data_IF_565265335605
#
_entry.id   IF_565265335605
#
_cell.length_a   1.000
_cell.length_b   1.000
_cell.length_c   1.000
_cell.angle_alpha   90.00
_cell.angle_beta   90.00
_cell.angle_gamma   90.00
#
_symmetry.space_group_name_H-M   'P 1'
#
loop_
_entity.id
_entity.type
_entity.pdbx_description
1 polymer ?
#
# COMPACT_ATOMS: atom_id res chain seq x y z
N UNK A 1 -15.27 -0.19 22.73
CA UNK A 1 -14.98 0.84 22.87
C UNK A 1 -15.97 2.03 24.03
N UNK A 2 -16.00 1.92 25.14
CA UNK A 2 -17.09 2.78 26.30
C UNK A 2 -17.14 3.97 25.30
N UNK A 3 -18.19 4.97 26.19
CA UNK A 3 -18.73 6.10 26.23
C UNK A 3 -17.02 7.34 26.48
N UNK A 4 -17.05 6.52 27.62
CA UNK A 4 -15.64 7.15 27.74
C UNK A 4 -14.54 7.56 27.09
N UNK A 5 -14.25 6.06 26.57
CA UNK A 5 -12.82 5.91 25.86
C UNK A 5 -12.99 6.90 24.57
N UNK A 6 -14.42 7.15 23.97
CA UNK A 6 -15.12 8.25 23.18
C UNK A 6 -13.77 9.78 23.26
N UNK A 7 -14.60 10.31 24.66
CA UNK A 7 -14.84 11.47 25.20
C UNK A 7 -13.20 11.97 25.41
N UNK A 8 -12.60 10.98 25.67
CA UNK A 8 -11.02 10.66 25.98
C UNK A 8 -10.59 10.93 24.43
N UNK A 9 -10.71 10.39 23.68
CA UNK A 9 -9.98 10.23 22.30
C UNK A 9 -10.43 12.13 21.90
N UNK A 10 -11.41 12.36 21.90
CA UNK A 10 -12.02 13.59 21.40
C UNK A 10 -11.16 14.72 22.48
N UNK A 11 -10.95 14.68 23.44
CA UNK A 11 -10.46 15.48 24.35
C UNK A 11 -8.66 15.56 23.94
N UNK A 12 -8.45 14.37 23.96
CA UNK A 12 -7.12 14.20 23.15
C UNK A 12 -5.88 14.75 22.33
N UNK A 13 -7.73 15.16 21.46
CA UNK A 13 -7.57 15.64 19.91
C UNK A 13 -7.75 17.26 19.93
N UNK A 14 -8.42 17.87 21.10
CA UNK A 14 -8.27 19.04 21.36
C UNK A 14 -10.00 19.51 20.76
N UNK A 15 -10.51 17.96 20.22
CA UNK A 15 -11.91 18.48 19.71
C UNK A 15 -13.40 18.60 20.69
N UNK A 16 -14.10 19.71 20.48
CA UNK A 16 -15.30 20.36 21.49
C UNK A 16 -16.45 19.54 21.11
N UNK A 17 -16.47 18.62 22.10
CA UNK A 17 -18.63 18.48 21.95
C UNK A 17 -18.91 18.36 23.37
N UNK A 18 -20.07 18.16 23.80
CA UNK A 18 -20.94 17.98 24.88
C UNK A 18 -20.79 16.83 25.71
N UNK A 19 -20.31 17.08 26.84
CA UNK A 19 -20.72 15.68 27.73
C UNK A 19 -21.83 14.75 27.96
N UNK A 20 -22.91 15.78 27.47
CA UNK A 20 -24.15 15.01 27.45
C UNK A 20 -24.76 14.13 26.56
N UNK A 21 -23.67 13.89 25.38
CA UNK A 21 -23.91 13.35 24.30
C UNK A 21 -24.25 12.08 24.28
N UNK A 22 -24.84 11.22 23.54
CA UNK A 22 -25.33 9.31 23.68
C UNK A 22 -23.76 8.85 22.65
N UNK A 23 -23.32 7.48 23.02
CA UNK A 23 -22.14 7.26 22.09
C UNK A 23 -22.66 7.45 20.75
N UNK A 24 -24.04 7.37 20.13
CA UNK A 24 -23.79 7.63 18.89
C UNK A 24 -23.25 8.95 17.90
N UNK A 25 -23.93 9.91 18.77
CA UNK A 25 -23.73 11.31 18.61
C UNK A 25 -22.18 11.43 18.75
N UNK A 26 -21.50 11.31 19.35
CA UNK A 26 -19.98 11.20 19.75
C UNK A 26 -19.16 10.33 19.10
N UNK A 27 -19.58 9.58 18.01
CA UNK A 27 -19.09 8.60 17.01
C UNK A 27 -19.42 9.19 15.91
N UNK A 28 -19.88 9.98 15.65
CA UNK A 28 -20.68 11.06 14.28
C UNK A 28 -19.46 12.17 13.98
N UNK A 29 -19.06 12.68 15.87
CA UNK A 29 -18.25 13.51 15.33
C UNK A 29 -16.89 13.05 15.37
N UNK A 30 -16.70 11.90 16.02
CA UNK A 30 -15.57 11.42 15.67
C UNK A 30 -15.18 10.86 14.09
N UNK A 31 -16.01 10.49 13.21
CA UNK A 31 -16.28 9.60 11.79
C UNK A 31 -15.65 11.19 11.35
N UNK A 32 -16.20 12.22 11.43
CA UNK A 32 -15.80 13.61 10.46
C UNK A 32 -14.59 14.01 10.87
N UNK A 33 -14.06 13.79 12.23
CA UNK A 33 -12.33 14.14 12.47
C UNK A 33 -11.74 12.86 12.27
N UNK A 34 -11.72 11.30 12.32
CA UNK A 34 -11.02 10.52 12.08
C UNK A 34 -10.18 10.64 11.01
N UNK A 35 -10.60 10.80 9.78
CA UNK A 35 -9.56 10.80 8.37
C UNK A 35 -8.34 11.87 8.89
N UNK A 36 -8.42 12.84 9.78
CA UNK A 36 -7.40 13.87 9.68
C UNK A 36 -6.63 13.25 10.98
N UNK A 37 -6.63 12.10 11.63
CA UNK A 37 -5.90 11.57 12.78
C UNK A 37 -5.25 10.10 12.27
N UNK A 38 -6.23 9.15 11.31
CA UNK A 38 -6.08 8.49 11.15
C UNK A 38 -4.70 8.04 9.98
N UNK A 39 -3.26 8.62 10.32
CA UNK A 39 -2.63 8.36 9.30
C UNK A 39 -1.75 6.79 9.23
N UNK A 40 -1.74 6.40 8.43
CA UNK A 40 -1.23 5.46 8.26
C UNK A 40 0.45 5.24 8.30
N UNK A 41 0.80 4.05 9.22
CA UNK A 41 2.82 4.50 10.02
C UNK A 41 3.29 4.66 8.62
N UNK A 42 2.39 3.91 7.77
CA UNK A 42 4.09 4.04 6.55
C UNK A 42 3.85 4.60 5.67
N UNK A 43 3.14 5.65 5.53
CA UNK A 43 2.58 6.78 5.04
C UNK A 43 3.79 7.91 6.07
N UNK A 44 3.31 8.33 7.21
CA UNK A 44 4.36 8.89 7.84
C UNK A 44 6.01 8.57 7.70
N UNK A 45 5.88 7.62 7.56
CA UNK A 45 7.69 6.73 7.61
C UNK A 45 8.04 7.31 6.35
N UNK A 46 7.46 7.04 4.95
CA UNK A 46 7.74 7.73 3.32
C UNK A 46 7.76 9.12 3.81
N UNK A 47 6.63 9.83 4.38
CA UNK A 47 6.75 11.06 4.06
C UNK A 47 7.68 11.74 5.10
N UNK A 48 8.56 11.26 5.98
CA UNK A 48 9.69 11.59 6.35
C UNK A 48 10.76 11.83 5.71
N UNK A 49 10.89 10.90 4.37
CA UNK A 49 12.12 10.19 3.35
C UNK A 49 11.63 11.55 2.49
N UNK A 50 10.45 11.97 2.47
CA UNK A 50 10.10 13.07 1.28
C UNK A 50 9.46 12.01 -0.12
N UNK A 51 9.28 11.43 0.57
CA UNK A 51 8.30 10.12 -0.38
C UNK A 51 6.58 10.10 -0.06
N UNK A 52 6.35 10.29 -2.06
CA UNK A 52 4.84 9.65 -1.31
C UNK A 52 4.31 8.29 -1.60
N UNK A 53 3.13 7.84 -0.90
CA UNK A 53 2.35 6.77 -1.09
C UNK A 53 2.05 6.48 -1.85
N UNK A 54 1.64 6.15 -3.01
CA UNK A 54 0.66 5.63 -4.01
C UNK A 54 0.14 4.61 -3.76
N UNK A 55 -1.68 4.36 -3.39
CA UNK A 55 -2.20 2.94 -3.26
C UNK A 55 -3.22 2.91 -4.26
N UNK A 56 -2.71 1.67 -4.69
CA UNK A 56 -3.68 0.84 -6.31
C UNK A 56 -5.03 0.93 -5.42
N UNK A 57 -6.17 0.46 -6.40
CA UNK A 57 -7.63 0.73 -6.50
C UNK A 57 -7.13 -1.23 -5.73
N UNK A 58 -8.27 -1.91 -4.74
CA UNK A 58 -8.33 -2.96 -4.34
C UNK A 58 -8.67 -3.47 -5.82
N UNK A 59 -8.54 -5.29 -6.27
CA UNK A 59 -8.66 -5.67 -7.28
C UNK A 59 -7.85 -5.54 -8.29
N UNK A 60 -6.65 -4.48 -8.23
CA UNK A 60 -6.51 -3.68 -9.73
C UNK A 60 -4.97 -4.02 -9.56
N UNK A 61 -4.38 -5.27 -9.37
CA UNK A 61 -2.93 -5.73 -9.88
C UNK A 61 -2.46 -5.47 -11.22
N UNK A 62 -2.82 -5.40 -12.22
CA UNK A 62 -2.40 -4.77 -13.47
C UNK A 62 -1.95 -3.50 -13.22
N UNK A 63 -2.02 -2.81 -12.13
CA UNK A 63 -1.91 -1.23 -12.01
C UNK A 63 -0.50 -1.38 -11.14
N UNK A 64 -0.15 -2.21 -10.74
CA UNK A 64 1.40 -2.81 -9.80
C UNK A 64 2.18 -3.06 -10.94
N UNK A 65 3.20 -1.97 -11.73
CA UNK A 65 4.67 -2.56 -12.24
C UNK A 65 5.23 -3.88 -11.62
N UNK A 66 5.40 -3.77 -10.61
CA UNK A 66 6.51 -4.89 -9.88
C UNK A 66 5.23 -5.81 -9.90
N UNK A 67 4.14 -6.14 -10.27
CA UNK A 67 3.76 -7.60 -10.63
C UNK A 67 4.36 -8.54 -11.86
N UNK A 68 4.41 -7.04 -13.23
CA UNK A 68 5.06 -7.66 -14.74
C UNK A 68 6.70 -8.32 -13.87
N UNK A 69 7.37 -7.69 -13.37
CA UNK A 69 8.56 -7.74 -12.87
C UNK A 69 8.56 -9.44 -11.92
N UNK A 70 7.50 -9.28 -10.90
CA UNK A 70 7.81 -10.43 -10.19
C UNK A 70 7.00 -11.55 -11.14
N UNK A 71 6.37 -11.60 -11.77
CA UNK A 71 5.97 -12.72 -12.93
C UNK A 71 7.02 -13.03 -13.78
N UNK A 72 7.83 -12.66 -14.25
CA UNK A 72 9.13 -12.39 -14.49
C UNK A 72 10.23 -13.77 -14.13
N UNK A 73 10.46 -12.99 -12.63
CA UNK A 73 11.53 -14.14 -11.76
C UNK A 73 10.85 -15.03 -10.93
N UNK A 74 9.39 -15.25 -11.37
CA UNK A 74 8.64 -16.70 -10.97
C UNK A 74 8.98 -17.18 -12.09
N UNK A 75 8.64 -17.00 -13.81
CA UNK A 75 9.16 -17.75 -14.37
C UNK A 75 10.40 -18.34 -14.59
N UNK A 76 11.35 -17.23 -13.94
CA UNK A 76 13.17 -17.46 -13.99
C UNK A 76 13.26 -18.88 -13.40
N UNK A 77 12.58 -18.09 -11.88
CA UNK A 77 12.29 -19.63 -10.83
C UNK A 77 12.24 -20.83 -11.50
N UNK A 78 11.12 -20.61 -11.46
CA UNK A 78 10.11 -22.17 -12.08
C UNK A 78 10.90 -23.32 -12.87
N UNK A 79 11.92 -22.28 -13.73
CA UNK A 79 12.69 -22.89 -14.89
C UNK A 79 13.87 -23.70 -14.37
N UNK A 80 14.29 -22.47 -13.13
CA UNK A 80 15.98 -23.39 -12.70
C UNK A 80 15.61 -23.76 -11.08
N UNK A 81 14.61 -23.77 -10.89
CA UNK A 81 14.65 -24.45 -9.38
C UNK A 81 14.42 -25.96 -9.72
N UNK A 82 15.21 -26.68 -9.91
CA UNK A 82 15.42 -28.52 -9.98
C UNK A 82 15.57 -29.13 -8.93
N UNK A 83 16.04 -28.25 -7.51
CA UNK A 83 15.95 -29.01 -6.06
C UNK A 83 15.07 -28.60 -5.13
N UNK A 84 14.22 -27.56 -5.40
CA UNK A 84 13.16 -27.14 -4.54
C UNK A 84 13.67 -26.95 -3.17
N UNK A 85 15.11 -26.34 -2.78
CA UNK A 85 15.89 -26.54 -1.71
C UNK A 85 15.87 -25.08 -1.32
N UNK A 86 15.66 -24.33 0.03
CA UNK A 86 15.15 -22.71 -0.40
C UNK A 86 17.02 -22.02 -0.03
N UNK A 87 17.60 -22.51 -0.21
CA UNK A 87 18.81 -22.23 -0.32
C UNK A 87 19.68 -21.96 -1.61
N UNK A 88 19.19 -22.88 -2.48
CA UNK A 88 18.81 -22.82 -4.20
C UNK A 88 18.07 -21.59 -4.62
N UNK A 89 16.84 -22.28 -4.46
CA UNK A 89 15.74 -20.59 -4.39
C UNK A 89 16.66 -19.18 -4.22
N UNK A 90 17.46 -18.98 -3.14
CA UNK A 90 17.57 -18.15 -2.68
C UNK A 90 19.09 -17.49 -3.63
N UNK A 91 19.49 -18.19 -4.08
CA UNK A 91 20.53 -18.21 -4.87
C UNK A 91 20.01 -17.45 -6.54
N UNK A 92 19.14 -18.70 -6.83
CA UNK A 92 18.44 -18.17 -8.45
C UNK A 92 17.02 -17.05 -8.22
N UNK A 93 16.93 -16.52 -7.01
CA UNK A 93 16.44 -15.21 -6.41
C UNK A 93 17.41 -14.23 -6.93
N UNK A 94 18.51 -13.98 -6.35
CA UNK A 94 19.50 -12.98 -6.67
C UNK A 94 19.91 -12.91 -7.85
N UNK A 95 19.54 -13.94 -8.97
CA UNK A 95 19.94 -14.40 -10.23
C UNK A 95 19.15 -13.56 -11.01
N UNK A 96 17.90 -13.93 -10.75
CA UNK A 96 16.68 -13.52 -11.18
C UNK A 96 16.47 -12.04 -11.16
N UNK A 97 16.89 -11.76 -9.49
CA UNK A 97 17.21 -10.05 -9.77
C UNK A 97 18.07 -9.07 -10.98
N UNK A 98 19.32 -9.57 -11.34
CA UNK A 98 20.56 -9.47 -11.58
C UNK A 98 20.04 -9.42 -13.35
N UNK A 99 18.40 -10.47 -13.50
CA UNK A 99 18.82 -10.30 -15.23
C UNK A 99 17.59 -9.10 -15.23
N UNK A 100 17.20 -7.98 -14.01
CA UNK A 100 16.30 -7.39 -14.42
C UNK A 100 16.74 -5.77 -14.88
N UNK A 101 16.66 -5.83 -16.16
CA UNK A 101 17.38 -4.53 -16.36
C UNK A 101 16.47 -2.95 -16.19
N UNK A 102 17.12 -1.67 -16.13
CA UNK A 102 17.03 -0.51 -15.82
C UNK A 102 15.79 -0.38 -17.18
N UNK A 103 15.90 -0.80 -18.44
CA UNK A 103 15.47 -0.78 -19.54
C UNK A 103 13.45 -1.70 -19.60
N UNK A 104 13.93 -2.84 -18.81
CA UNK A 104 12.53 -3.80 -18.55
C UNK A 104 11.61 -3.41 -17.32
N UNK A 105 12.62 -2.92 -16.46
CA UNK A 105 11.55 -1.68 -15.23
C UNK A 105 11.05 -0.58 -16.21
N UNK A 106 11.18 0.02 -16.92
CA UNK A 106 11.06 1.48 -17.49
C UNK A 106 9.63 0.87 -18.49
N UNK A 107 9.87 -0.29 -19.23
CA UNK A 107 8.91 -0.48 -20.37
C UNK A 107 7.75 -1.30 -19.15
N UNK A 108 7.88 -2.12 -18.15
CA UNK A 108 7.09 -2.46 -16.74
C UNK A 108 6.07 -1.02 -16.87
N UNK A 109 7.02 0.09 -16.12
CA UNK A 109 6.25 1.25 -15.67
C UNK A 109 5.27 2.14 -17.11
N UNK A 110 6.09 1.92 -17.98
CA UNK A 110 5.17 2.65 -19.06
C UNK A 110 3.94 1.89 -19.59
N UNK A 111 4.21 0.04 -19.47
CA UNK A 111 2.40 -0.84 -20.02
C UNK A 111 1.71 -0.43 -18.78
N UNK A 112 2.05 0.22 -17.55
CA UNK A 112 1.05 0.63 -16.40
C UNK A 112 0.58 1.80 -16.53
N UNK A 113 1.24 2.74 -16.92
CA UNK A 113 0.74 4.19 -17.35
C UNK A 113 -0.19 4.00 -18.54
N UNK A 114 0.04 3.32 -19.52
CA UNK A 114 -1.04 3.82 -20.59
C UNK A 114 -2.23 2.53 -20.46
N UNK A 115 -2.17 1.74 -19.53
CA UNK A 115 -3.28 0.99 -18.76
C UNK A 115 -4.06 1.94 -17.95
N UNK A 116 -3.26 2.54 -16.83
CA UNK A 116 -4.53 3.89 -16.65
C UNK A 116 -4.99 4.91 -17.57
N UNK A 117 -4.35 5.19 -18.25
CA UNK A 117 -4.82 6.29 -19.56
C UNK A 117 -6.19 5.49 -19.81
N UNK A 118 -5.74 4.03 -20.83
CA UNK A 118 -7.52 3.92 -21.08
C UNK A 118 -8.52 3.45 -20.61
N UNK A 119 -7.74 3.42 -18.99
CA UNK A 119 -8.91 2.81 -18.14
C UNK A 119 -9.80 4.33 -17.57
N UNK A 120 -8.83 5.30 -17.36
CA UNK A 120 -9.45 6.70 -16.72
C UNK A 120 -10.13 7.80 -17.94
N UNK A 121 -9.93 6.89 -19.43
CA UNK A 121 -10.35 7.90 -20.35
C UNK A 121 -11.80 7.80 -21.17
N UNK A 122 -12.90 7.88 -20.22
CA UNK A 122 -14.09 7.47 -20.45
C UNK A 122 -15.07 8.28 -19.67
#
# INVERSE_FOLDING_TARGET
MEKSDIQDWLRSKQIKFDDCLLKVELLAIVNEHKKNYNKYIIDEMAKSQNNIVLRLPPYHCELNPIELIWADMKNYAAEKNTTFKFQDMKTIFFEAVGTITAQKWKNCIQHVQNNIEQKCGT
#
